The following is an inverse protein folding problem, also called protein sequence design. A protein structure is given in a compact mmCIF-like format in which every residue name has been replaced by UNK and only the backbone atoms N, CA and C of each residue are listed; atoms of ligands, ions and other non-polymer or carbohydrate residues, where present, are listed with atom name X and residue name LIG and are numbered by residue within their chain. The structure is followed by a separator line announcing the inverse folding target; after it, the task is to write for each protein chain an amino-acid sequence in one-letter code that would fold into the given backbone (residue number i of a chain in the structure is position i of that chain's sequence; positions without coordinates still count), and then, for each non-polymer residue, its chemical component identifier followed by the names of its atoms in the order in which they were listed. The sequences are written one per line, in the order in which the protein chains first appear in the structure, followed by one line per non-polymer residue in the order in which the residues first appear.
data_IF_555939736668
#
_entry.id   IF_555939736668
#
_cell.length_a   1.000
_cell.length_b   1.000
_cell.length_c   1.000
_cell.angle_alpha   90.00
_cell.angle_beta   90.00
_cell.angle_gamma   90.00
#
_symmetry.space_group_name_H-M   'P 1'
#
loop_
_entity.id
_entity.type
_entity.pdbx_description
1 polymer ?
#
# COMPACT_ATOMS: atom_id res chain seq x y z
N UNK A 1 -7.85 20.60 -0.69
CA UNK A 1 -7.21 19.75 -1.18
C UNK A 1 -6.81 19.09 -0.05
N UNK A 2 -7.03 17.54 0.14
CA UNK A 2 -6.65 17.09 0.92
C UNK A 2 -5.43 15.86 0.72
N UNK A 3 -4.39 15.92 1.96
CA UNK A 3 -3.02 15.62 2.12
C UNK A 3 -3.24 14.41 0.84
N UNK A 4 -2.13 14.02 0.84
CA UNK A 4 -1.84 12.19 0.29
C UNK A 4 -1.34 11.51 1.30
N UNK A 5 -1.96 10.63 1.49
CA UNK A 5 -0.93 9.56 2.44
C UNK A 5 -0.06 9.24 2.12
N UNK A 6 1.05 9.29 3.85
CA UNK A 6 2.61 8.88 3.43
C UNK A 6 2.63 7.33 3.87
N UNK A 7 4.06 6.78 3.41
CA UNK A 7 4.26 5.43 3.55
C UNK A 7 6.03 6.27 4.21
N UNK A 8 5.89 5.84 5.33
CA UNK A 8 7.14 6.53 6.15
C UNK A 8 8.11 5.11 6.74
N UNK A 9 9.31 5.15 6.55
CA UNK A 9 10.11 4.06 6.67
C UNK A 9 10.73 4.31 7.54
N UNK A 10 11.03 3.51 9.05
CA UNK A 10 11.78 3.45 9.79
C UNK A 10 12.66 2.69 10.09
N UNK A 11 14.15 2.94 10.02
CA UNK A 11 14.96 1.75 10.79
C UNK A 11 14.89 1.28 12.19
N UNK A 12 14.42 0.01 11.80
CA UNK A 12 13.55 -0.36 13.08
C UNK A 12 14.73 -0.72 14.53
N UNK A 13 15.82 -0.69 14.90
CA UNK A 13 16.53 -0.63 15.73
C UNK A 13 17.60 0.04 16.44
N UNK A 14 16.94 1.75 15.42
CA UNK A 14 17.00 3.29 16.23
C UNK A 14 15.88 3.95 16.34
N UNK A 15 15.08 3.20 15.55
CA UNK A 15 13.89 4.35 15.71
C UNK A 15 13.43 5.37 14.83
N UNK A 16 14.39 5.78 13.98
CA UNK A 16 14.76 6.27 13.01
C UNK A 16 14.53 6.80 11.99
N UNK A 17 13.56 7.67 11.49
CA UNK A 17 12.72 7.95 10.02
C UNK A 17 13.84 7.86 9.24
N UNK A 18 13.71 6.91 8.17
CA UNK A 18 14.91 7.13 7.02
C UNK A 18 14.29 7.58 5.73
N UNK A 19 13.13 7.54 5.56
CA UNK A 19 12.10 7.73 4.64
C UNK A 19 10.70 8.30 4.70
N UNK A 20 10.23 9.59 4.20
CA UNK A 20 9.11 9.19 3.69
C UNK A 20 8.56 9.33 2.04
N UNK A 21 7.77 8.50 1.90
CA UNK A 21 7.04 7.93 0.17
C UNK A 21 5.88 8.97 0.58
N UNK A 22 5.65 9.57 -0.39
CA UNK A 22 4.17 10.18 -1.00
C UNK A 22 3.32 8.96 -1.68
N UNK A 23 2.42 8.62 -1.22
CA UNK A 23 1.28 7.70 -1.88
C UNK A 23 -0.16 8.29 -2.05
N UNK A 24 -0.26 8.04 -3.39
CA UNK A 24 -1.24 9.32 -3.88
C UNK A 24 -2.75 8.61 -3.83
N UNK A 25 -2.51 7.61 -2.52
CA UNK A 25 -3.60 7.56 -1.80
C UNK A 25 -4.09 8.43 -0.84
N UNK A 26 -5.40 8.69 -0.58
CA UNK A 26 -5.81 9.19 0.40
C UNK A 26 -5.39 9.21 2.24
N UNK A 27 -5.87 7.41 2.26
CA UNK A 27 -5.70 7.24 3.75
C UNK A 27 -5.43 6.22 3.39
N UNK A 28 -4.34 5.15 4.27
CA UNK A 28 -3.13 3.92 3.85
C UNK A 28 -4.25 3.70 5.01
N UNK A 29 -4.71 1.87 4.59
CA UNK A 29 -5.28 1.71 5.49
C UNK A 29 -4.79 0.13 5.50
N UNK A 30 -4.04 -0.44 5.23
CA UNK A 30 -3.46 -2.14 5.04
C UNK A 30 -1.98 -1.50 4.28
N UNK A 31 -1.26 -2.66 4.70
CA UNK A 31 0.25 -3.07 4.06
C UNK A 31 0.59 -4.30 4.50
N UNK A 32 1.41 -4.94 3.28
CA UNK A 32 2.07 -5.80 3.09
C UNK A 32 3.10 -5.94 2.38
N UNK A 33 3.62 -7.23 3.25
CA UNK A 33 5.53 -6.93 2.61
C UNK A 33 5.81 -8.10 1.61
N UNK A 34 6.34 -8.04 0.30
CA UNK A 34 6.70 -9.02 -0.42
C UNK A 34 7.82 -8.72 -0.30
N UNK A 35 8.64 -9.53 -1.32
CA UNK A 35 10.13 -9.85 -1.54
C UNK A 35 10.80 -8.28 -2.08
N UNK A 36 10.18 -7.83 -3.08
CA UNK A 36 10.28 -6.69 -4.33
C UNK A 36 9.73 -5.32 -3.65
N UNK A 37 8.60 -5.53 -3.56
CA UNK A 37 7.98 -4.34 -3.01
C UNK A 37 6.76 -4.28 -2.08
N UNK A 38 6.44 -3.23 -1.60
CA UNK A 38 5.52 -2.73 -0.34
C UNK A 38 4.38 -2.42 -1.16
N UNK A 39 3.15 -3.28 -0.55
CA UNK A 39 1.64 -2.80 -0.47
C UNK A 39 1.68 -1.81 -0.30
N UNK A 40 0.35 -1.14 -0.36
CA UNK A 40 -0.23 -0.33 0.59
C UNK A 40 -1.53 0.08 -0.21
N UNK A 41 -2.60 -0.28 0.46
CA UNK A 41 -4.11 -0.29 0.25
C UNK A 41 -4.46 0.73 1.43
N UNK A 42 -5.56 1.15 0.55
CA UNK A 42 -6.11 2.27 1.54
C UNK A 42 -7.61 2.74 0.46
N UNK A 43 -8.27 4.20 1.03
CA UNK A 43 -9.41 4.30 0.35
C UNK A 43 -9.25 5.83 -0.56
N UNK A 44 -9.78 6.05 -1.87
CA UNK A 44 -10.00 7.00 -2.67
C UNK A 44 -11.04 7.16 -3.29
N UNK A 45 -11.29 8.70 -4.02
CA UNK A 45 -12.33 8.08 -4.82
C UNK A 45 -12.65 7.05 -5.71
N UNK A 46 -11.54 6.86 -6.48
CA UNK A 46 -11.12 5.00 -6.92
C UNK A 46 -10.31 4.44 -5.89
N UNK A 47 -10.69 3.67 -5.56
CA UNK A 47 -10.04 2.64 -4.63
C UNK A 47 -8.24 2.05 -5.43
N UNK A 48 -7.39 1.95 -4.68
CA UNK A 48 -6.58 1.15 -5.32
C UNK A 48 -5.04 0.67 -4.17
N UNK A 49 -4.50 -0.42 -4.76
CA UNK A 49 -3.49 -0.56 -3.96
C UNK A 49 -1.98 -0.09 -4.85
N UNK A 50 -1.06 0.33 -4.04
CA UNK A 50 0.04 0.91 -4.43
C UNK A 50 1.27 -0.04 -4.10
N UNK A 51 1.90 -0.24 -5.04
CA UNK A 51 3.06 -1.08 -4.68
C UNK A 51 4.22 0.14 -5.34
N UNK A 52 5.46 0.02 -4.17
CA UNK A 52 6.21 0.66 -3.85
C UNK A 52 7.78 -0.20 -3.40
N UNK A 53 8.32 -0.15 -4.67
CA UNK A 53 9.67 -0.81 -4.95
C UNK A 53 10.54 -0.84 -3.16
N UNK A 54 10.90 -1.80 -3.06
CA UNK A 54 11.49 -1.83 -1.38
C UNK A 54 12.96 -1.44 -1.37
N UNK A 55 13.76 -2.05 -2.58
CA UNK A 55 15.12 -1.43 -2.08
C UNK A 55 15.28 0.62 -3.05
N UNK A 56 14.29 0.63 -3.77
CA UNK A 56 14.59 2.39 -3.58
C UNK A 56 13.67 2.85 -3.06
N UNK A 57 12.83 2.64 -2.56
CA UNK A 57 11.64 3.51 -2.25
C UNK A 57 11.01 4.02 -3.39
N UNK A 58 10.70 3.82 -5.02
CA UNK A 58 10.22 4.19 -5.59
C UNK A 58 8.89 3.77 -5.89
N UNK A 59 7.83 4.51 -6.24
CA UNK A 59 6.80 3.99 -6.18
C UNK A 59 6.47 3.34 -7.66
N UNK A 60 6.41 2.03 -7.59
CA UNK A 60 5.78 1.14 -8.83
C UNK A 60 4.81 1.12 -9.83
N UNK A 61 3.88 0.58 -9.04
CA UNK A 61 2.48 0.57 -10.01
C UNK A 61 1.68 0.52 -8.98
N UNK A 62 0.18 1.24 -9.71
CA UNK A 62 -1.34 1.19 -8.89
C UNK A 62 -2.22 0.08 -9.87
N UNK A 63 -2.56 -0.80 -8.64
CA UNK A 63 -3.72 -1.85 -8.98
C UNK A 63 -5.14 -0.98 -8.03
N UNK A 64 -5.82 -0.71 -9.80
CA UNK A 64 -7.34 -0.27 -9.38
C UNK A 64 -8.58 -1.47 -9.94
N UNK A 65 -8.62 -2.09 -8.93
CA UNK A 65 -9.50 -3.35 -9.03
C UNK A 65 -10.71 -3.53 -8.24
N UNK A 66 -10.15 -2.78 -7.04
CA UNK A 66 -11.35 -2.62 -6.11
C UNK A 66 -12.27 -1.11 -6.12
N UNK A 67 -13.60 -1.41 -6.18
CA UNK A 67 -14.77 -0.07 -6.21
C UNK A 67 -14.55 0.15 -4.81
N UNK A 68 -13.66 -0.56 -3.68
CA UNK A 68 -14.35 0.58 -2.06
C UNK A 68 -13.24 -0.10 -1.77
N UNK A 69 -12.85 0.85 -0.40
CA UNK A 69 -11.91 0.60 0.40
C UNK A 69 -11.01 -0.60 0.67
N UNK A 70 -9.19 -0.50 0.70
CA UNK A 70 -8.88 -2.23 0.81
C UNK A 70 -8.27 -1.95 2.19
N UNK A 71 -9.21 -2.53 3.00
CA UNK A 71 -9.05 -3.15 4.57
C UNK A 71 -7.86 -3.71 4.66
N UNK A 72 -7.17 -5.02 4.11
CA UNK A 72 -6.46 -5.95 4.34
C UNK A 72 -5.47 -6.28 3.34
N UNK A 73 -4.54 -6.41 3.69
CA UNK A 73 -3.30 -6.96 2.29
C UNK A 73 -2.82 -7.97 2.98
N UNK A 74 -2.41 -9.01 2.17
CA UNK A 74 -1.66 -10.29 2.85
C UNK A 74 -0.70 -10.79 0.99
N UNK A 75 0.01 -10.84 1.53
CA UNK A 75 1.57 -11.52 0.66
C UNK A 75 1.61 -13.07 0.90
N UNK A 76 1.71 -13.61 0.38
CA UNK A 76 1.96 -15.41 0.48
C UNK A 76 2.81 -16.01 -1.23
N UNK A 77 3.77 -16.09 -1.30
CA UNK A 77 4.53 -16.51 -2.42
C UNK A 77 4.70 -15.95 -3.43
N UNK A 78 3.71 -15.96 -4.55
CA UNK A 78 3.79 -15.03 -5.98
C UNK A 78 2.47 -14.30 -5.76
N UNK A 79 1.50 -14.51 -5.04
CA UNK A 79 0.04 -14.09 -4.90
C UNK A 79 -0.04 -13.07 -3.74
N UNK A 80 -0.89 -11.38 -3.77
CA UNK A 80 -0.75 -10.74 -3.13
C UNK A 80 -3.06 -10.65 -2.96
N UNK A 81 -3.09 -11.23 -2.12
CA UNK A 81 -4.91 -11.38 -1.32
C UNK A 81 -4.76 -10.13 -0.58
N UNK A 82 -5.80 -9.43 -1.46
CA UNK A 82 -6.64 -7.94 -0.59
C UNK A 82 -8.24 -8.26 -0.54
N UNK A 83 -8.43 -7.62 0.84
CA UNK A 83 -9.81 -7.65 1.32
C UNK A 83 -10.51 -5.99 1.19
N UNK A 84 -11.54 -5.99 0.58
CA UNK A 84 -12.28 -4.36 0.68
C UNK A 84 -13.64 -4.43 0.59
N UNK A 85 -14.41 -3.12 0.83
CA UNK A 85 -15.85 -2.50 0.82
C UNK A 85 -16.66 -2.73 -0.08
N UNK A 86 -16.33 -3.36 -0.85
CA UNK A 86 -16.88 -3.81 -2.36
C UNK A 86 -17.26 -5.48 -2.12
N UNK A 87 -16.92 -5.88 -1.30
CA UNK A 87 -17.63 -7.35 -1.12
C UNK A 87 -16.50 -8.37 -2.06
N UNK A 88 -16.01 -7.84 -1.84
CA UNK A 88 -14.72 -8.90 -3.23
C UNK A 88 -13.53 -8.95 -2.40
N UNK A 89 -12.74 -10.10 -3.00
CA UNK A 89 -11.56 -10.42 -2.61
C UNK A 89 -10.81 -10.98 -3.81
N UNK A 90 -9.83 -10.49 -3.63
CA UNK A 90 -8.39 -10.32 -5.03
C UNK A 90 -7.60 -11.09 -4.44
N UNK A 91 -6.61 -11.91 -5.15
CA UNK A 91 -5.87 -12.99 -5.34
C UNK A 91 -4.71 -12.75 -6.35
#
# INVERSE_FOLDING_TARGET
MVDAGELVVWRKDELEKQRTIAISIQSLLSIALGPKHIFVGGSYDETFIAAVDRSSFQKSFILKEHSGSVFSLYHHNDKLISGSADDIVFV
#
